data_IF_484971907236
#
_entry.id   IF_484971907236
#
_cell.length_a   1.000
_cell.length_b   1.000
_cell.length_c   1.000
_cell.angle_alpha   90.00
_cell.angle_beta   90.00
_cell.angle_gamma   90.00
#
_symmetry.space_group_name_H-M   'P 1'
#
loop_
_entity.id
_entity.type
_entity.pdbx_description
1 polymer ?
#
# COMPACT_ATOMS: atom_id res chain seq x y z
N UNK A 1 3.57 -2.76 -28.31
CA UNK A 1 3.44 -3.97 -27.19
C UNK A 1 4.27 -4.09 -26.61
N UNK A 2 5.19 -3.51 -25.05
CA UNK A 2 5.91 -4.57 -25.04
C UNK A 2 4.77 -5.94 -23.70
N UNK A 3 5.62 -6.96 -24.34
CA UNK A 3 5.23 -8.06 -22.93
C UNK A 3 5.53 -7.83 -22.02
N UNK A 4 5.18 -7.91 -20.81
CA UNK A 4 5.54 -7.79 -19.58
C UNK A 4 6.88 -9.08 -19.80
N UNK A 5 8.19 -8.46 -19.37
CA UNK A 5 9.23 -9.57 -19.28
C UNK A 5 9.15 -10.59 -18.36
N UNK A 6 8.79 -9.90 -17.39
CA UNK A 6 8.45 -10.92 -15.98
C UNK A 6 7.00 -11.41 -15.78
N UNK A 7 7.14 -12.79 -16.13
CA UNK A 7 6.04 -13.45 -15.86
C UNK A 7 4.99 -13.18 -14.26
N UNK A 8 3.84 -12.17 -14.27
CA UNK A 8 3.37 -12.54 -13.06
C UNK A 8 2.48 -13.40 -12.24
N UNK A 9 2.48 -14.07 -13.14
CA UNK A 9 2.11 -15.94 -12.47
C UNK A 9 3.37 -16.69 -12.10
N UNK A 10 4.38 -16.66 -12.76
CA UNK A 10 5.96 -17.01 -12.05
C UNK A 10 6.30 -16.55 -10.76
N UNK A 11 6.47 -15.13 -10.83
CA UNK A 11 6.37 -14.12 -9.87
C UNK A 11 5.83 -14.37 -8.79
N UNK A 12 4.26 -14.50 -8.58
CA UNK A 12 3.14 -15.08 -7.54
C UNK A 12 3.58 -16.48 -7.22
N UNK A 13 4.06 -17.45 -8.12
CA UNK A 13 4.45 -18.72 -7.35
C UNK A 13 5.57 -19.04 -6.50
N UNK A 14 6.87 -17.70 -6.92
CA UNK A 14 8.34 -17.51 -6.08
C UNK A 14 7.42 -17.14 -4.90
N UNK A 15 6.68 -16.25 -4.57
CA UNK A 15 6.99 -14.95 -3.26
C UNK A 15 5.61 -16.41 -2.45
N UNK A 16 4.65 -17.46 -3.26
CA UNK A 16 4.43 -17.99 -2.15
C UNK A 16 5.28 -19.35 -2.00
N UNK A 17 6.08 -19.43 -2.70
CA UNK A 17 6.97 -20.49 -2.37
C UNK A 17 8.10 -20.07 -1.27
N UNK A 18 8.48 -18.94 -1.27
CA UNK A 18 8.94 -18.31 -0.24
C UNK A 18 8.05 -17.84 1.37
N UNK A 19 6.87 -17.28 1.11
CA UNK A 19 6.61 -17.30 2.38
C UNK A 19 5.75 -18.63 2.99
N UNK A 20 5.95 -19.81 2.41
CA UNK A 20 4.74 -20.96 2.31
C UNK A 20 5.58 -21.22 3.90
N UNK A 21 5.64 -21.06 5.39
CA UNK A 21 6.03 -22.17 6.06
C UNK A 21 4.86 -23.03 7.18
N UNK A 22 5.15 -23.77 7.16
CA UNK A 22 4.31 -25.48 7.57
C UNK A 22 3.35 -25.06 9.13
N UNK A 23 5.04 -24.29 9.95
CA UNK A 23 4.78 -24.54 11.16
C UNK A 23 3.88 -22.77 11.49
N UNK A 24 4.37 -21.70 10.55
CA UNK A 24 3.39 -20.57 10.64
C UNK A 24 2.00 -20.63 10.37
N UNK A 25 1.75 -21.51 9.54
CA UNK A 25 0.29 -21.22 9.09
C UNK A 25 -0.14 -22.44 10.08
N UNK A 26 0.23 -23.17 10.99
CA UNK A 26 -0.73 -23.90 12.40
C UNK A 26 -1.36 -22.34 12.84
N UNK A 27 -0.89 -20.92 13.04
CA UNK A 27 -1.71 -20.54 14.01
C UNK A 27 -1.68 -18.82 13.41
N UNK A 28 -1.36 -18.49 12.35
CA UNK A 28 -1.31 -16.90 11.59
C UNK A 28 -2.16 -17.91 10.07
N UNK A 29 -2.57 -16.89 9.56
CA UNK A 29 -3.07 -16.64 8.03
C UNK A 29 -2.01 -16.52 7.09
N UNK A 30 -2.60 -17.30 5.91
CA UNK A 30 -1.58 -16.92 4.78
C UNK A 30 -1.30 -15.69 4.71
N UNK A 31 -0.29 -15.17 4.41
CA UNK A 31 0.15 -13.79 3.95
C UNK A 31 -0.92 -13.35 2.82
N UNK A 32 -1.51 -12.28 2.55
CA UNK A 32 -2.04 -11.87 1.30
C UNK A 32 -1.17 -11.12 0.69
N UNK A 33 -1.20 -11.46 -0.53
CA UNK A 33 -0.26 -10.73 -2.19
C UNK A 33 -1.15 -9.74 -2.51
N UNK A 34 -0.55 -8.49 -2.22
CA UNK A 34 -1.24 -7.44 -2.68
C UNK A 34 -1.13 -7.43 -4.68
N UNK A 35 -2.14 -8.18 -5.06
CA UNK A 35 -1.75 -8.13 -6.62
C UNK A 35 -1.95 -7.09 -7.35
N UNK A 36 -2.24 -5.77 -7.24
CA UNK A 36 -2.27 -4.81 -8.02
C UNK A 36 -0.52 -4.23 -7.69
N UNK A 37 -0.20 -4.18 -6.28
CA UNK A 37 1.21 -3.65 -6.40
C UNK A 37 2.14 -4.77 -6.75
N UNK A 38 1.86 -5.78 -6.74
CA UNK A 38 2.67 -6.51 -7.77
C UNK A 38 2.69 -6.43 -9.25
N UNK A 39 1.74 -6.51 -9.83
CA UNK A 39 1.01 -5.67 -10.98
C UNK A 39 2.28 -4.66 -11.29
N UNK A 40 2.24 -3.69 -10.00
CA UNK A 40 2.94 -2.35 -10.15
C UNK A 40 4.37 -2.35 -10.70
N UNK A 41 5.21 -3.16 -9.78
CA UNK A 41 6.53 -3.54 -9.50
C UNK A 41 6.32 -4.44 -10.57
N UNK A 42 5.86 -5.05 -10.93
CA UNK A 42 6.35 -6.08 -12.68
C UNK A 42 6.63 -5.39 -13.82
N UNK A 43 5.39 -3.92 -13.66
CA UNK A 43 5.25 -2.99 -14.88
C UNK A 43 6.49 -2.29 -14.95
N UNK A 44 6.80 -1.93 -13.29
CA UNK A 44 7.70 -0.56 -13.42
C UNK A 44 9.09 -1.36 -13.88
N UNK A 45 9.57 -2.32 -13.22
CA UNK A 45 10.95 -3.44 -13.79
C UNK A 45 11.02 -3.81 -15.42
N UNK A 46 9.62 -4.10 -15.63
CA UNK A 46 9.55 -4.01 -17.10
C UNK A 46 10.12 -3.09 -18.35
N UNK A 47 9.90 -2.15 -17.22
CA UNK A 47 10.13 -0.63 -18.22
C UNK A 47 12.08 -0.39 -18.75
N UNK A 48 12.57 -1.26 -17.34
CA UNK A 48 14.00 -1.13 -17.97
C UNK A 48 14.48 -2.56 -18.27
N UNK A 49 15.85 -2.65 -19.18
CA UNK A 49 16.17 -3.66 -19.75
C UNK A 49 17.18 -4.24 -18.85
N UNK A 50 16.48 -5.14 -18.07
CA UNK A 50 17.23 -6.11 -17.00
C UNK A 50 16.92 -7.69 -17.33
N UNK A 51 17.36 -8.54 -17.08
CA UNK A 51 17.72 -9.94 -17.55
C UNK A 51 16.67 -10.08 -16.68
N UNK A 52 15.38 -10.89 -17.42
CA UNK A 52 14.40 -11.05 -16.79
C UNK A 52 14.65 -11.95 -15.16
N UNK A 53 15.66 -12.68 -15.04
CA UNK A 53 15.57 -13.18 -13.49
C UNK A 53 16.04 -12.12 -13.00
N UNK A 54 16.63 -11.02 -13.01
CA UNK A 54 17.20 -10.53 -11.82
C UNK A 54 15.17 -9.07 -11.49
N UNK A 55 14.74 -8.98 -13.27
CA UNK A 55 13.43 -8.70 -12.79
C UNK A 55 12.40 -9.15 -11.97
N UNK A 56 12.41 -10.52 -12.12
CA UNK A 56 11.77 -11.73 -11.36
C UNK A 56 12.11 -11.46 -9.91
N UNK A 57 13.82 -11.00 -9.52
CA UNK A 57 14.38 -10.92 -8.14
C UNK A 57 13.45 -9.92 -7.48
N UNK A 58 13.76 -9.14 -8.39
CA UNK A 58 13.23 -7.92 -7.68
C UNK A 58 12.28 -7.23 -7.21
N UNK A 59 10.92 -7.82 -8.15
CA UNK A 59 9.54 -7.88 -8.36
C UNK A 59 9.42 -8.79 -6.94
N UNK A 60 9.89 -10.03 -6.85
CA UNK A 60 9.69 -10.81 -5.43
C UNK A 60 10.34 -10.62 -4.07
N UNK A 61 11.37 -9.81 -4.34
CA UNK A 61 12.21 -9.27 -3.10
C UNK A 61 10.99 -7.78 -2.66
N UNK A 62 10.88 -6.92 -3.69
CA UNK A 62 10.05 -6.02 -3.00
C UNK A 62 8.71 -6.35 -2.43
N UNK A 63 8.33 -7.48 -3.04
CA UNK A 63 6.89 -8.21 -2.52
C UNK A 63 7.35 -8.44 -1.36
N UNK A 64 8.34 -9.40 -0.92
CA UNK A 64 8.42 -10.02 0.57
C UNK A 64 8.52 -9.03 1.26
N UNK A 65 9.27 -7.55 0.92
CA UNK A 65 8.76 -6.22 2.04
C UNK A 65 7.53 -6.26 2.30
N UNK A 66 6.84 -5.80 0.97
CA UNK A 66 5.55 -5.54 1.37
C UNK A 66 4.64 -6.46 2.34
N UNK A 67 4.88 -7.63 2.14
CA UNK A 67 4.02 -8.71 2.69
C UNK A 67 4.84 -8.79 4.27
N UNK A 68 5.88 -8.37 4.60
CA UNK A 68 6.29 -8.02 5.53
C UNK A 68 6.05 -7.31 6.60
N UNK A 69 5.66 -6.03 6.17
CA UNK A 69 5.37 -4.40 6.58
C UNK A 69 3.71 -4.75 6.89
N UNK A 70 2.86 -5.28 5.55
CA UNK A 70 1.51 -5.91 6.02
C UNK A 70 1.56 -6.41 6.93
N UNK A 71 2.24 -7.68 7.60
CA UNK A 71 2.04 -8.46 8.31
C UNK A 71 2.52 -8.11 9.27
N UNK A 72 3.00 -7.16 9.56
CA UNK A 72 3.29 -6.35 10.94
C UNK A 72 2.23 -5.19 11.45
N UNK A 73 1.34 -5.12 10.43
CA UNK A 73 -0.07 -4.42 10.85
C UNK A 73 -1.01 -4.95 11.29
N UNK A 74 -0.43 -6.55 11.13
CA UNK A 74 -1.96 -7.44 11.38
C UNK A 74 -1.70 -8.23 13.02
N UNK A 75 -0.58 -7.29 13.61
CA UNK A 75 -0.01 -7.36 14.77
C UNK A 75 -1.09 -6.22 16.22
N UNK A 76 -2.37 -7.23 16.73
CA UNK A 76 -3.47 -6.56 17.22
C UNK A 76 -2.44 -6.00 18.99
N UNK A 77 -3.19 -5.11 19.25
CA UNK A 77 -2.47 -4.46 20.70
C UNK A 77 -3.84 -4.52 21.49
N UNK A 78 -3.76 -5.36 22.19
CA UNK A 78 -4.84 -6.09 22.73
C UNK A 78 -4.28 -7.19 24.84
N UNK A 79 -5.28 -7.18 25.04
CA UNK A 79 -5.19 -8.64 26.10
C UNK A 79 -5.79 -9.57 25.73
N UNK A 80 -4.64 -10.55 25.05
CA UNK A 80 -4.62 -11.91 25.40
C UNK A 80 -4.80 -12.86 25.90
N UNK A 81 -5.23 -14.19 25.30
CA UNK A 81 -4.79 -15.15 26.28
C UNK A 81 -3.86 -15.98 25.50
N UNK A 82 -3.76 -16.83 26.27
CA UNK A 82 -2.17 -17.77 25.92
C UNK A 82 -2.29 -18.06 24.48
N UNK A 83 -3.38 -18.82 23.75
CA UNK A 83 -3.33 -18.88 22.36
C UNK A 83 -2.92 -17.59 21.33
N UNK A 84 -3.54 -16.56 21.56
CA UNK A 84 -3.34 -15.37 20.76
C UNK A 84 -2.21 -14.76 21.35
N UNK A 85 -1.67 -14.80 22.47
CA UNK A 85 -0.53 -14.29 22.85
C UNK A 85 0.26 -14.93 21.51
N UNK A 86 0.46 -16.34 21.55
CA UNK A 86 1.19 -16.96 20.43
C UNK A 86 0.96 -16.84 19.12
N UNK A 87 -0.18 -16.47 18.84
CA UNK A 87 -0.35 -16.22 17.24
C UNK A 87 0.39 -15.06 17.28
N UNK A 88 0.33 -13.48 17.93
CA UNK A 88 1.09 -12.41 18.45
C UNK A 88 2.32 -12.69 17.92
N UNK A 89 3.10 -13.24 18.58
CA UNK A 89 4.63 -13.49 18.65
C UNK A 89 5.08 -14.21 17.51
N UNK A 90 4.04 -15.10 16.79
CA UNK A 90 4.50 -15.75 14.65
C UNK A 90 4.15 -14.72 14.24
N UNK A 91 2.90 -14.13 14.29
CA UNK A 91 2.84 -12.92 13.09
C UNK A 91 4.28 -11.96 13.39
N UNK A 92 4.84 -11.66 14.57
CA UNK A 92 5.95 -10.57 15.05
C UNK A 92 7.07 -11.32 13.71
N UNK A 93 7.33 -12.68 14.34
CA UNK A 93 8.09 -13.22 13.91
C UNK A 93 7.88 -14.15 12.17
N UNK A 94 7.39 -13.88 12.04
CA UNK A 94 6.49 -14.18 10.16
C UNK A 94 6.74 -12.50 9.48
N UNK A 95 6.53 -11.39 9.75
CA UNK A 95 7.15 -10.11 9.26
C UNK A 95 8.55 -9.99 9.53
N UNK A 96 9.47 -10.23 10.55
CA UNK A 96 10.75 -10.54 10.42
C UNK A 96 11.20 -11.40 9.63
N UNK A 97 10.96 -12.83 9.16
CA UNK A 97 10.94 -13.48 8.49
C UNK A 97 11.16 -13.23 6.96
N UNK A 98 10.00 -12.70 6.61
CA UNK A 98 9.82 -12.08 5.17
C UNK A 98 10.83 -10.85 4.84
N UNK A 99 11.07 -10.26 6.23
CA UNK A 99 12.24 -9.12 5.72
C UNK A 99 13.71 -10.03 5.36
N UNK A 100 13.81 -11.18 6.30
CA UNK A 100 14.83 -11.58 6.07
C UNK A 100 14.98 -12.47 4.87
N UNK A 101 13.96 -13.06 4.34
CA UNK A 101 13.94 -13.28 3.22
C UNK A 101 14.29 -12.44 1.86
N UNK A 102 13.87 -11.50 1.76
CA UNK A 102 14.54 -10.21 0.55
C UNK A 102 16.08 -10.10 0.78
N UNK A 103 16.63 -9.56 2.02
CA UNK A 103 17.71 -9.75 2.66
C UNK A 103 18.86 -11.12 2.03
N UNK A 104 18.43 -12.02 2.53
CA UNK A 104 19.11 -13.29 1.89
C UNK A 104 18.89 -13.34 0.45
N UNK A 105 18.16 -13.50 -0.32
CA UNK A 105 17.69 -13.30 -1.93
C UNK A 105 18.96 -12.35 -2.78
N UNK A 106 19.00 -10.90 -1.95
CA UNK A 106 19.51 -9.75 -2.69
C UNK A 106 20.85 -10.24 -2.31
N UNK A 107 21.39 -10.47 -1.20
CA UNK A 107 22.72 -10.83 -0.88
C UNK A 107 23.30 -11.99 -1.83
N UNK A 108 22.39 -12.94 -1.91
CA UNK A 108 23.14 -14.05 -2.33
C UNK A 108 22.93 -13.75 -4.17
N UNK A 109 22.86 -12.57 -4.68
CA UNK A 109 23.25 -12.11 -6.09
C UNK A 109 24.16 -10.64 -6.03
N UNK A 110 24.95 -10.28 -4.61
CA UNK A 110 25.49 -9.55 -4.17
C UNK A 110 25.09 -7.79 -4.37
N UNK A 111 23.78 -7.80 -4.28
CA UNK A 111 23.40 -6.47 -5.06
C UNK A 111 22.70 -5.32 -3.99
N UNK A 112 24.26 -4.86 -3.62
CA UNK A 112 24.28 -3.53 -1.91
C UNK A 112 23.08 -2.72 -2.13
N UNK A 113 23.32 -1.93 -3.62
CA UNK A 113 22.32 -1.23 -4.17
C UNK A 113 21.06 -1.76 -3.76
N UNK A 114 20.32 -2.95 -4.46
CA UNK A 114 18.58 -2.52 -4.25
C UNK A 114 18.75 -3.29 -2.51
N UNK A 115 19.43 -3.49 -1.94
CA UNK A 115 19.32 -4.00 -0.45
C UNK A 115 19.09 -2.87 0.22
N UNK A 116 19.61 -1.54 -0.19
CA UNK A 116 19.77 -0.34 0.31
C UNK A 116 18.25 0.52 -0.06
N UNK A 117 18.01 0.33 -0.89
CA UNK A 117 16.87 1.32 -2.02
C UNK A 117 15.57 0.60 -0.97
N UNK A 118 15.62 -0.76 -0.69
CA UNK A 118 14.47 -1.56 -0.13
C UNK A 118 14.75 -1.02 1.42
N UNK A 119 15.42 -1.36 2.52
CA UNK A 119 15.87 -0.67 3.33
C UNK A 119 16.06 0.78 3.56
N UNK A 120 15.85 2.31 2.97
CA UNK A 120 15.26 2.71 2.79
C UNK A 120 13.90 3.33 2.47
N UNK A 121 13.12 2.35 1.61
CA UNK A 121 11.58 2.21 1.81
C UNK A 121 11.16 2.31 3.02
N UNK A 122 11.42 1.08 3.77
CA UNK A 122 10.82 0.43 4.37
C UNK A 122 11.15 1.21 6.27
N UNK A 123 11.84 1.80 5.94
CA UNK A 123 12.15 3.45 6.99
C UNK A 123 10.92 4.06 6.69
N UNK A 124 11.36 4.52 5.66
CA UNK A 124 10.11 5.62 4.88
C UNK A 124 8.67 5.60 5.57
N UNK A 125 8.55 4.02 5.25
CA UNK A 125 6.90 3.18 5.16
C UNK A 125 6.65 3.38 6.71
N UNK A 126 7.62 3.10 7.71
CA UNK A 126 7.63 2.66 9.48
C UNK A 126 7.07 4.33 9.99
N UNK A 127 8.33 5.25 9.69
CA UNK A 127 8.16 6.42 10.05
C UNK A 127 7.17 7.35 9.85
N UNK A 128 6.46 7.09 8.40
CA UNK A 128 4.84 7.51 8.62
C UNK A 128 3.55 6.94 9.13
N UNK A 129 4.19 5.53 9.04
CA UNK A 129 2.41 4.37 9.83
C UNK A 129 3.20 4.99 11.35
N UNK A 130 4.58 5.36 11.64
CA UNK A 130 4.02 5.43 13.30
C UNK A 130 3.80 7.40 13.63
N UNK A 131 4.09 8.52 13.05
CA UNK A 131 3.18 9.38 12.65
C UNK A 131 1.45 9.40 12.60
N UNK A 132 1.04 8.21 11.80
CA UNK A 132 -0.56 8.40 11.69
C UNK A 132 -0.95 7.44 12.96
N UNK A 133 0.05 6.93 13.87
CA UNK A 133 -0.51 5.72 14.68
C UNK A 133 -0.51 6.68 16.02
N UNK A 134 0.37 7.59 15.41
CA UNK A 134 0.15 8.75 17.48
C UNK A 134 -0.47 9.93 16.98
N UNK A 135 -0.90 10.10 15.72
CA UNK A 135 -1.91 11.01 15.57
C UNK A 135 -1.30 12.17 15.49
N UNK A 136 -0.14 12.21 15.10
CA UNK A 136 1.20 13.38 15.32
C UNK A 136 0.72 14.39 14.07
N UNK A 137 -0.03 14.36 13.33
CA UNK A 137 0.02 14.73 12.14
C UNK A 137 -0.86 16.21 12.57
N UNK A 138 -0.41 17.32 11.86
CA UNK A 138 -0.72 18.86 12.57
C UNK A 138 -1.68 19.37 11.43
N UNK A 139 -1.91 18.93 10.86
CA UNK A 139 -2.95 19.14 9.47
C UNK A 139 -3.85 18.02 8.96
N UNK A 140 -4.82 18.01 8.17
CA UNK A 140 -4.97 17.19 7.69
C UNK A 140 -4.56 16.92 6.24
N UNK A 141 -3.73 18.15 5.70
CA UNK A 141 -2.57 17.94 4.52
C UNK A 141 -1.47 17.17 4.51
N UNK A 142 -0.78 17.27 5.79
CA UNK A 142 0.13 16.26 6.55
C UNK A 142 -0.13 14.58 7.02
N UNK A 143 -1.56 14.33 7.54
CA UNK A 143 -2.12 13.13 7.54
C UNK A 143 -2.26 12.25 6.30
N UNK A 144 -2.55 13.40 4.89
CA UNK A 144 -2.99 12.79 3.63
C UNK A 144 -2.02 12.53 3.26
N UNK A 145 -0.89 13.28 3.41
CA UNK A 145 0.90 13.22 2.66
C UNK A 145 1.36 12.06 3.67
N UNK A 146 1.00 11.34 4.55
CA UNK A 146 1.95 10.49 5.32
C UNK A 146 0.77 9.39 4.79
N UNK A 147 -0.32 9.01 4.97
CA UNK A 147 -0.83 7.97 4.21
C UNK A 147 -0.56 7.43 2.85
N UNK A 148 -0.17 8.50 2.09
CA UNK A 148 0.38 8.55 0.40
C UNK A 148 1.97 7.99 0.84
N UNK A 149 2.48 8.57 1.83
CA UNK A 149 3.65 8.23 1.59
C UNK A 149 3.91 6.34 2.63
N UNK A 150 3.26 5.99 3.13
CA UNK A 150 2.83 4.85 3.79
C UNK A 150 2.64 3.62 2.82
N UNK A 151 1.91 4.14 1.38
CA UNK A 151 1.70 3.36 0.14
C UNK A 151 2.71 3.38 -0.66
N UNK A 152 3.54 4.58 -1.18
CA UNK A 152 4.35 4.85 -2.31
C UNK A 152 5.44 4.37 -1.71
N UNK A 153 5.96 5.12 -0.61
CA UNK A 153 7.86 5.05 -0.55
C UNK A 153 8.53 4.06 -0.79
N UNK A 154 8.07 3.07 -0.79
CA UNK A 154 8.78 1.47 -1.65
C UNK A 154 9.18 1.36 -3.08
N UNK A 155 7.89 2.37 -3.60
CA UNK A 155 7.74 2.15 -5.09
C UNK A 155 8.72 3.47 -5.54
N UNK A 156 8.60 4.45 -4.78
CA UNK A 156 9.37 5.84 -5.40
C UNK A 156 10.70 5.29 -5.08
N UNK A 157 11.12 5.01 -3.84
CA UNK A 157 12.88 4.33 -3.52
C UNK A 157 13.35 3.71 -4.92
N UNK A 158 12.54 2.50 -5.23
CA UNK A 158 12.44 1.82 -6.44
C UNK A 158 12.98 2.71 -7.66
N UNK A 159 11.69 3.48 -7.51
CA UNK A 159 12.17 4.46 -8.92
C UNK A 159 13.33 5.29 -9.05
N UNK A 160 13.17 5.95 -7.98
CA UNK A 160 14.59 6.81 -8.08
C UNK A 160 16.18 5.93 -7.85
N UNK A 161 16.08 4.45 -7.83
CA UNK A 161 17.40 3.79 -7.92
C UNK A 161 17.36 3.46 -9.03
N UNK A 162 16.10 3.53 -10.30
CA UNK A 162 16.28 3.56 -11.74
C UNK A 162 16.18 5.18 -12.57
N UNK A 163 16.09 6.19 -11.57
CA UNK A 163 15.95 7.66 -11.65
C UNK A 163 14.55 7.69 -13.06
N UNK A 164 13.69 7.18 -12.59
CA UNK A 164 12.66 7.36 -13.39
C UNK A 164 11.39 8.10 -12.61
N UNK A 165 11.94 9.49 -12.16
CA UNK A 165 11.33 10.27 -10.98
C UNK A 165 10.04 10.69 -11.53
N UNK A 166 9.62 10.84 -12.99
CA UNK A 166 8.78 11.47 -13.77
C UNK A 166 7.39 10.31 -13.85
N UNK A 167 7.38 9.08 -13.15
CA UNK A 167 6.43 7.80 -13.04
C UNK A 167 5.96 7.88 -11.08
N UNK A 168 6.84 8.99 -10.46
CA UNK A 168 6.66 8.73 -8.75
C UNK A 168 5.26 9.02 -8.54
N UNK A 169 4.68 10.28 -9.25
CA UNK A 169 4.09 11.49 -8.72
C UNK A 169 2.67 10.21 -9.04
N UNK A 170 2.70 9.48 -10.19
CA UNK A 170 1.39 8.48 -11.20
C UNK A 170 1.31 7.21 -9.95
N UNK A 171 1.89 6.80 -9.94
CA UNK A 171 2.63 5.22 -8.63
C UNK A 171 2.01 5.71 -7.45
N UNK A 172 2.36 7.16 -6.67
CA UNK A 172 1.95 7.35 -5.35
C UNK A 172 0.80 7.79 -5.38
N UNK A 173 0.21 8.63 -6.07
CA UNK A 173 -1.16 9.01 -6.45
C UNK A 173 -2.51 7.48 -6.57
N UNK A 174 -1.85 6.34 -7.48
CA UNK A 174 -2.70 5.34 -7.50
C UNK A 174 -2.82 4.71 -6.33
N UNK A 175 -1.64 4.11 -5.62
CA UNK A 175 -1.40 3.46 -4.52
C UNK A 175 -2.58 4.29 -3.25
N UNK A 176 -2.12 5.69 -3.27
CA UNK A 176 -2.93 6.71 -2.37
C UNK A 176 -4.37 6.76 -2.79
N UNK A 177 -4.65 6.68 -3.99
CA UNK A 177 -6.08 6.91 -4.75
C UNK A 177 -6.96 5.06 -3.92
N UNK A 178 -6.22 4.12 -4.14
CA UNK A 178 -6.72 2.49 -3.64
C UNK A 178 -6.82 2.90 -2.02
N UNK A 179 -5.71 3.23 -1.40
CA UNK A 179 -6.32 3.53 0.12
C UNK A 179 -6.75 4.20 0.49
N UNK A 180 -7.25 5.48 0.05
CA UNK A 180 -8.49 6.23 0.71
C UNK A 180 -10.03 5.82 0.63
N UNK A 181 -10.14 5.02 -1.24
CA UNK A 181 -10.97 4.13 -0.94
C UNK A 181 -11.38 2.84 -0.15
N UNK A 182 -10.49 2.34 0.40
CA UNK A 182 -10.60 1.30 1.01
C UNK A 182 -10.84 1.58 2.52
N UNK A 183 -10.32 2.61 3.06
CA UNK A 183 -10.58 3.50 3.97
C UNK A 183 -11.75 4.19 4.03
N UNK A 184 -12.30 4.76 3.20
CA UNK A 184 -14.21 5.32 3.24
C UNK A 184 -14.71 3.86 3.33
N UNK A 185 -14.38 2.60 1.96
CA UNK A 185 -14.99 1.74 2.20
C UNK A 185 -15.50 1.04 3.97
N UNK A 186 -13.80 1.02 4.92
CA UNK A 186 -14.24 0.71 5.97
C UNK A 186 -15.00 1.66 7.02
N UNK A 187 -14.94 2.43 6.74
CA UNK A 187 -15.75 3.62 7.16
C UNK A 187 -17.43 4.05 7.37
N UNK A 188 -17.44 3.31 6.01
CA UNK A 188 -18.86 3.46 5.77
C UNK A 188 -19.22 1.85 6.23
N UNK A 189 -18.59 1.01 6.77
CA UNK A 189 -18.67 -0.42 6.91
C UNK A 189 -18.84 -0.42 8.68
N UNK A 190 -18.44 0.90 9.32
CA UNK A 190 -18.34 1.11 10.52
C UNK A 190 -17.35 0.10 10.91
N UNK A 191 -16.00 0.12 10.37
CA UNK A 191 -15.24 -0.86 10.56
C UNK A 191 -14.11 0.12 10.85
N UNK A 192 -13.19 0.18 12.16
CA UNK A 192 -11.80 0.68 12.29
C UNK A 192 -11.38 1.41 10.89
N UNK A 193 -10.79 2.65 10.93
CA UNK A 193 -9.93 3.41 10.18
C UNK A 193 -9.25 4.16 11.07
N UNK A 194 -7.84 4.33 11.03
CA UNK A 194 -7.08 5.11 11.58
C UNK A 194 -7.20 5.93 10.90
N UNK A 195 -6.98 6.03 9.38
CA UNK A 195 -7.07 7.31 8.49
C UNK A 195 -8.40 8.19 9.39
N UNK A 196 -9.97 7.60 9.40
CA UNK A 196 -10.45 8.48 9.77
C UNK A 196 -10.73 9.05 11.11
N UNK A 197 -10.01 7.79 12.04
CA UNK A 197 -9.90 8.12 13.44
C UNK A 197 -8.92 9.52 13.24
N UNK A 198 -7.38 9.26 12.94
CA UNK A 198 -6.75 10.31 13.20
C UNK A 198 -7.22 11.79 12.10
N UNK A 199 -8.71 11.61 11.20
CA UNK A 199 -8.88 12.65 10.72
C UNK A 199 -9.78 12.95 11.32
N UNK A 200 -10.66 12.76 12.30
CA UNK A 200 -11.75 13.11 13.19
C UNK A 200 -11.11 14.13 14.13
N UNK A 201 -10.04 13.76 14.87
CA UNK A 201 -9.04 14.79 15.51
C UNK A 201 -8.91 16.05 15.24
N UNK A 202 -8.71 16.11 13.92
CA UNK A 202 -7.77 17.40 12.94
C UNK A 202 -9.20 17.95 12.63
N UNK A 203 -10.25 17.52 12.51
CA UNK A 203 -11.54 18.24 11.49
C UNK A 203 -12.41 18.51 12.97
N UNK A 204 -12.52 17.80 14.45
CA UNK A 204 -13.23 17.96 15.42
C UNK A 204 -11.89 18.14 16.51
N UNK A 205 -11.34 19.17 16.85
CA UNK A 205 -10.54 19.22 18.12
C UNK A 205 -11.61 18.49 19.65
N UNK A 206 -11.61 18.36 20.69
CA UNK A 206 -11.85 17.91 21.77
C UNK A 206 -13.02 19.08 22.34
N UNK A 207 -12.92 20.45 21.76
CA UNK A 207 -13.79 21.29 21.91
C UNK A 207 -15.34 21.44 21.72
N UNK A 208 -15.56 20.47 20.26
CA UNK A 208 -16.59 20.82 19.75
C UNK A 208 -17.90 19.74 19.80
N UNK A 209 -17.72 18.76 20.49
CA UNK A 209 -18.36 17.24 20.74
C UNK A 209 -19.85 17.57 21.35
N UNK A 210 -20.82 19.01 20.52
CA UNK A 210 -22.37 19.13 21.11
C UNK A 210 -22.81 18.64 20.14
N UNK A 211 -22.42 18.74 19.05
CA UNK A 211 -23.06 18.32 17.29
C UNK A 211 -23.54 16.95 17.43
N UNK A 212 -24.38 16.71 16.55
CA UNK A 212 -25.07 15.37 16.50
C UNK A 212 -24.35 14.27 15.63
N UNK A 213 -23.79 13.25 15.82
CA UNK A 213 -23.12 12.18 15.24
C UNK A 213 -23.40 12.17 13.71
N UNK A 214 -24.43 12.49 13.26
CA UNK A 214 -24.90 12.51 11.58
C UNK A 214 -24.12 13.16 10.91
N UNK A 215 -23.74 14.97 11.54
CA UNK A 215 -23.02 16.11 10.64
C UNK A 215 -21.38 15.60 10.89
N UNK A 216 -20.84 15.37 12.01
CA UNK A 216 -19.70 14.81 11.81
C UNK A 216 -19.33 13.36 10.86
N UNK A 217 -20.14 12.50 10.39
CA UNK A 217 -19.86 11.57 9.45
C UNK A 217 -19.58 11.77 8.22
N UNK A 218 -20.63 13.09 7.86
CA UNK A 218 -20.89 13.52 6.03
C UNK A 218 -19.67 14.55 6.06
N UNK A 219 -19.11 15.22 7.36
CA UNK A 219 -17.71 16.12 7.08
C UNK A 219 -16.59 15.26 6.97
N UNK A 220 -16.37 14.45 7.81
CA UNK A 220 -15.50 13.47 7.21
C UNK A 220 -15.33 12.76 5.86
N UNK A 221 -16.26 12.21 5.67
CA UNK A 221 -16.70 11.41 4.26
C UNK A 221 -16.63 12.61 3.01
N UNK A 222 -16.87 13.84 3.47
CA UNK A 222 -16.66 14.55 1.93
C UNK A 222 -15.49 15.47 2.68
N UNK A 223 -14.13 15.62 3.34
CA UNK A 223 -13.15 15.52 2.99
C UNK A 223 -12.64 14.68 2.52
N UNK A 224 -12.47 13.25 2.97
CA UNK A 224 -11.86 12.54 2.06
C UNK A 224 -13.08 12.00 1.10
N UNK A 225 -13.67 12.56 0.20
CA UNK A 225 -14.03 12.46 -1.05
C UNK A 225 -13.80 13.87 -2.21
N UNK A 226 -12.88 14.76 -1.02
CA UNK A 226 -12.47 16.17 -1.66
C UNK A 226 -10.60 15.43 -2.10
N UNK A 227 -10.11 14.63 -1.41
CA UNK A 227 -9.00 14.04 -1.79
C UNK A 227 -9.06 12.58 -2.77
N UNK A 228 -10.15 11.97 -2.46
CA UNK A 228 -10.32 11.00 -4.02
C UNK A 228 -10.23 11.79 -5.21
N UNK A 229 -11.34 12.52 -5.27
CA UNK A 229 -11.39 13.39 -6.43
C UNK A 229 -10.15 14.27 -7.03
N UNK A 230 -9.78 14.75 -6.37
CA UNK A 230 -8.15 15.59 -6.27
C UNK A 230 -7.45 14.80 -6.71
N UNK A 231 -7.33 13.23 -6.17
CA UNK A 231 -6.58 12.26 -6.51
C UNK A 231 -6.48 11.55 -8.06
N UNK A 232 -8.06 11.64 -8.57
CA UNK A 232 -8.26 10.96 -9.83
C UNK A 232 -7.90 11.85 -10.56
N UNK A 233 -8.34 13.13 -10.74
CA UNK A 233 -7.90 14.17 -11.66
C UNK A 233 -6.62 13.86 -11.71
N UNK A 234 -5.58 13.99 -10.64
CA UNK A 234 -4.20 14.09 -11.10
C UNK A 234 -3.47 12.94 -11.67
N UNK A 235 -4.47 11.57 -11.44
CA UNK A 235 -3.86 10.27 -12.14
C UNK A 235 -4.29 10.76 -13.88
N UNK A 236 -5.68 10.96 -13.54
CA UNK A 236 -5.99 11.17 -15.41
C UNK A 236 -5.43 12.09 -16.30
N UNK A 237 -4.65 13.44 -15.42
CA UNK A 237 -3.32 14.16 -15.72
C UNK A 237 -2.21 13.25 -16.05
N UNK A 238 -2.00 12.91 -15.03
CA UNK A 238 -0.29 12.28 -15.40
C UNK A 238 -0.72 11.07 -16.34
N UNK A 239 -1.61 10.20 -16.38
CA UNK A 239 -1.68 9.33 -17.35
C UNK A 239 -1.74 9.46 -19.12
N UNK A 240 -2.01 11.10 -19.35
CA UNK A 240 -2.03 11.04 -20.39
C UNK A 240 -0.36 11.59 -21.02
N UNK A 241 0.56 11.72 -19.79
CA UNK A 241 2.25 11.93 -20.14
C UNK A 241 3.01 10.54 -19.77
N UNK A 242 2.69 9.50 -19.86
CA UNK A 242 3.26 8.47 -19.35
C UNK A 242 3.44 7.22 -20.73
N UNK A 243 4.49 7.62 -21.76
CA UNK A 243 4.23 7.10 -23.11
C UNK A 243 4.32 5.45 -23.24
N UNK A 244 4.96 4.87 -21.89
CA UNK A 244 4.86 3.81 -21.68
C UNK A 244 4.36 2.60 -20.86
N UNK A 245 3.28 2.61 -20.62
CA UNK A 245 2.53 1.55 -19.53
C UNK A 245 2.08 -0.22 -20.64
N UNK A 246 2.39 -1.05 -19.68
CA UNK A 246 2.11 -2.70 -19.96
C UNK A 246 0.44 -2.22 -19.55
N UNK A 247 -0.51 -3.22 -21.12
CA UNK A 247 -2.22 -2.89 -21.41
C UNK A 247 -2.30 -3.48 -20.16
N UNK A 248 -1.97 -4.06 -19.17
CA UNK A 248 -2.55 -4.88 -18.18
C UNK A 248 -2.66 -3.93 -16.86
N UNK A 249 -1.88 -2.86 -16.98
CA UNK A 249 -2.12 -2.22 -15.82
C UNK A 249 -3.05 -0.82 -16.24
N UNK A 250 -2.88 -0.35 -17.64
CA UNK A 250 -3.90 0.59 -18.13
C UNK A 250 -4.77 -0.10 -17.98
N UNK A 251 -5.42 -1.52 -18.18
CA UNK A 251 -6.92 -2.27 -18.29
C UNK A 251 -6.84 -2.25 -16.74
N UNK A 252 -6.47 -2.22 -15.64
CA UNK A 252 -6.35 -2.61 -14.50
C UNK A 252 -6.74 -0.99 -13.69
N UNK A 253 -5.88 0.39 -14.02
CA UNK A 253 -6.08 1.94 -13.60
C UNK A 253 -7.78 1.96 -13.94
N UNK A 254 -7.94 1.95 -15.45
CA UNK A 254 -9.14 2.69 -16.16
C UNK A 254 -10.69 1.64 -15.25
N UNK A 255 -10.31 0.39 -14.52
CA UNK A 255 -11.28 -0.03 -13.92
C UNK A 255 -11.33 0.43 -12.82
N UNK A 256 -10.12 0.70 -12.26
CA UNK A 256 -10.39 1.40 -10.88
C UNK A 256 -11.03 2.54 -10.70
N UNK A 257 -10.56 3.47 -11.74
CA UNK A 257 -11.37 4.86 -11.81
C UNK A 257 -13.05 4.79 -12.13
N UNK A 258 -13.25 3.65 -12.98
CA UNK A 258 -14.53 3.43 -13.33
C UNK A 258 -15.61 3.24 -12.52
N UNK A 259 -15.12 2.16 -11.72
CA UNK A 259 -15.67 1.61 -10.77
C UNK A 259 -16.19 2.37 -9.62
N UNK A 260 -15.06 3.74 -9.40
CA UNK A 260 -15.53 4.57 -7.83
C UNK A 260 -16.78 5.60 -9.11
N UNK A 261 -16.54 5.91 -10.13
CA UNK A 261 -17.50 7.02 -10.63
C UNK A 261 -19.04 6.53 -10.36
N UNK A 262 -18.96 4.81 -10.42
CA UNK A 262 -20.52 4.18 -10.38
C UNK A 262 -20.66 4.31 -8.80
N UNK A 263 -19.85 4.35 -8.11
CA UNK A 263 -20.30 3.59 -6.84
C UNK A 263 -20.41 5.32 -6.13
N UNK A 264 -19.89 6.12 -5.98
CA UNK A 264 -20.42 7.64 -6.50
C UNK A 264 -21.51 7.85 -6.76
N UNK A 265 -22.22 7.59 -7.96
CA UNK A 265 -23.89 7.69 -7.90
C UNK A 265 -24.42 7.53 -7.04
N UNK A 266 -24.26 5.66 -7.13
CA UNK A 266 -25.07 5.03 -5.66
C UNK A 266 -25.31 4.87 -4.58
N UNK A 267 -24.07 5.95 -3.81
CA UNK A 267 -24.36 6.95 -2.55
C UNK A 267 -25.04 8.55 -2.68
N UNK A 268 -24.83 8.67 -3.91
CA UNK A 268 -25.75 10.23 -4.17
C UNK A 268 -27.24 9.94 -4.43
N UNK A 269 -27.80 8.35 -4.53
CA UNK A 269 -28.97 8.38 -4.48
C UNK A 269 -29.62 7.65 -3.68
N UNK A 270 -28.82 7.25 -2.37
CA UNK A 270 -29.18 6.18 -1.41
C UNK A 270 -29.29 7.72 -0.28
N UNK A 271 -28.88 8.80 -0.39
CA UNK A 271 -29.11 10.05 0.20
C UNK A 271 -30.29 10.61 0.35
#
# INVERSE_FOLDING_TARGET
MQKLTTNLADVKSQIHEHVKHSYLFKYINEPVIDEDKLLLFTSIFSLYDLPKMQAEQYAVTAMLVQIALDTHELVENGELNAELHKSRQLTILAGTYYSGLYYKILSSIEDVGMIRTLAEGIKEVNEHKISVYRKDSKSIKTLMDSVKKIESALFERVLTYFNSENLQGFTANILFYKKLLMERDRFFKEKPSIVFEALGELVFPEADLQNSSLDYRDELISVADSYIENTRQEIEKLYKQIPYMNSSLQQKIQAMIDYDTHKVKSFAEEG
#
